data_IF_740841891333
#
_entry.id   IF_740841891333
#
_cell.length_a   1.000
_cell.length_b   1.000
_cell.length_c   1.000
_cell.angle_alpha   90.00
_cell.angle_beta   90.00
_cell.angle_gamma   90.00
#
_symmetry.space_group_name_H-M   'P 1'
#
loop_
_entity.id
_entity.type
_entity.pdbx_description
1 polymer ?
#
# COMPACT_ATOMS: atom_id res chain seq x y z
N UNK A 1 0.54 5.29 -24.90
CA UNK A 1 0.37 5.07 -23.01
C UNK A 1 2.09 6.06 -22.80
N UNK A 2 1.98 7.05 -22.18
CA UNK A 2 3.97 7.00 -22.23
C UNK A 2 4.67 6.30 -20.79
N UNK A 3 5.71 5.95 -21.75
CA UNK A 3 6.64 5.02 -21.11
C UNK A 3 6.89 5.58 -19.76
N UNK A 4 7.39 4.69 -18.96
CA UNK A 4 8.76 5.34 -17.41
C UNK A 4 9.63 6.23 -17.57
N UNK A 5 9.93 7.02 -16.98
CA UNK A 5 11.23 7.24 -17.18
C UNK A 5 12.19 7.76 -15.46
N UNK A 6 13.52 8.06 -15.26
CA UNK A 6 14.33 8.58 -14.59
C UNK A 6 13.77 8.91 -13.23
N UNK A 7 12.87 9.63 -13.79
CA UNK A 7 11.90 10.47 -12.68
C UNK A 7 10.68 10.20 -11.89
N UNK A 8 10.79 8.63 -13.05
CA UNK A 8 9.10 8.20 -12.27
C UNK A 8 9.03 7.72 -10.63
N UNK A 9 8.07 8.12 -10.09
CA UNK A 9 8.03 7.30 -8.88
C UNK A 9 8.01 6.31 -8.67
N UNK A 10 8.41 5.29 -7.91
CA UNK A 10 7.91 3.95 -7.62
C UNK A 10 7.02 3.87 -6.32
N UNK A 11 6.37 2.94 -6.44
CA UNK A 11 5.17 2.42 -5.52
C UNK A 11 5.13 1.65 -5.60
N UNK A 12 4.40 0.39 -4.19
CA UNK A 12 3.98 -0.65 -4.32
C UNK A 12 2.43 -0.92 -3.94
N UNK A 13 1.84 -2.12 -3.88
CA UNK A 13 0.30 -1.93 -3.17
C UNK A 13 0.31 -2.94 -2.24
N UNK A 14 -0.53 -3.13 -1.30
CA UNK A 14 -0.68 -3.94 -0.67
C UNK A 14 -1.50 -4.25 0.04
N UNK A 15 -1.90 -5.36 0.80
CA UNK A 15 -3.68 -5.61 1.27
C UNK A 15 -3.54 -7.00 2.30
N UNK A 16 -4.25 -7.10 2.44
CA UNK A 16 -4.57 -8.36 3.65
C UNK A 16 -3.86 -9.66 3.26
N UNK A 17 -3.57 -9.86 2.17
CA UNK A 17 -3.08 -11.09 1.89
C UNK A 17 -1.08 -10.62 1.37
N UNK A 18 -0.80 -9.73 1.96
CA UNK A 18 0.55 -9.00 2.24
C UNK A 18 1.01 -9.87 3.10
N UNK A 19 1.89 -10.64 3.12
CA UNK A 19 3.02 -11.42 4.63
C UNK A 19 3.77 -10.28 4.84
N UNK A 20 3.63 -10.08 5.73
CA UNK A 20 5.90 -10.19 7.00
C UNK A 20 5.69 -8.92 6.05
N UNK A 21 5.44 -7.64 6.08
CA UNK A 21 5.24 -5.77 5.52
C UNK A 21 6.34 -5.31 6.46
N UNK A 22 7.43 -5.26 6.33
CA UNK A 22 8.28 -4.13 6.53
C UNK A 22 8.19 -2.61 6.49
N UNK A 23 7.21 -1.82 7.35
CA UNK A 23 7.29 -0.34 6.90
C UNK A 23 8.83 0.35 7.20
N UNK A 24 9.51 0.20 8.21
CA UNK A 24 10.67 0.67 7.95
C UNK A 24 11.52 0.45 7.22
N UNK A 25 11.67 -0.57 6.23
CA UNK A 25 12.12 -0.78 5.60
C UNK A 25 11.54 -0.19 3.72
N UNK A 26 10.25 -0.45 3.85
CA UNK A 26 9.41 0.69 2.69
C UNK A 26 9.60 1.84 2.67
N UNK A 27 10.19 2.73 3.98
CA UNK A 27 9.96 3.79 4.47
C UNK A 27 11.44 4.49 3.70
N UNK A 28 12.26 3.41 2.81
CA UNK A 28 13.42 4.06 2.80
C UNK A 28 13.48 3.62 1.22
N UNK A 29 12.42 2.64 0.67
CA UNK A 29 12.22 2.11 -0.62
C UNK A 29 11.84 2.65 -1.55
N UNK A 30 10.56 3.23 -1.16
CA UNK A 30 9.45 3.78 -1.76
C UNK A 30 9.03 4.95 -1.80
N UNK A 31 8.60 5.74 -2.78
CA UNK A 31 8.07 6.81 -2.62
C UNK A 31 6.29 7.42 -2.25
N UNK A 32 5.88 6.15 -2.29
CA UNK A 32 4.35 5.82 -2.05
C UNK A 32 3.75 4.40 -1.64
N UNK A 33 2.69 3.99 -1.08
CA UNK A 33 2.38 3.05 -0.59
C UNK A 33 0.82 3.22 -0.89
N UNK A 34 0.30 2.71 -2.20
CA UNK A 34 -1.44 2.06 -1.97
C UNK A 34 -1.50 0.96 -0.87
N UNK A 35 -3.08 0.96 -0.39
CA UNK A 35 -2.59 0.32 0.95
C UNK A 35 -4.95 -0.30 0.51
N UNK A 36 -5.12 -1.28 -0.04
CA UNK A 36 -6.28 -1.59 -0.49
C UNK A 36 -7.20 -1.42 1.28
N UNK A 37 -8.40 -0.56 1.14
CA UNK A 37 -9.38 0.03 2.19
C UNK A 37 -10.37 -1.15 2.22
N UNK A 38 -11.13 -1.36 1.00
CA UNK A 38 -12.24 -2.09 0.61
C UNK A 38 -12.28 -3.28 -0.69
N UNK A 39 -13.03 -3.52 -1.05
CA UNK A 39 -13.84 -4.31 -2.22
C UNK A 39 -15.28 -5.00 -2.11
N UNK A 40 -16.10 -4.95 -3.44
CA UNK A 40 -17.48 -5.33 -3.87
C UNK A 40 -16.96 -6.78 -4.75
N UNK A 41 -16.19 -7.22 -4.85
CA UNK A 41 -15.42 -8.22 -5.56
C UNK A 41 -16.14 -9.56 -5.64
N UNK A 42 -16.19 -10.00 -4.37
CA UNK A 42 -17.18 -11.28 -3.79
C UNK A 42 -18.64 -11.25 -3.68
N UNK A 43 -18.97 -10.10 -4.66
CA UNK A 43 -21.04 -9.74 -4.15
C UNK A 43 -21.25 -8.95 -2.90
N UNK A 44 -20.31 -8.87 -2.30
CA UNK A 44 -20.39 -7.53 -1.19
C UNK A 44 -19.74 -7.02 -0.47
N UNK A 45 -20.07 -5.56 -0.27
CA UNK A 45 -18.92 -4.77 0.18
C UNK A 45 -18.62 -4.99 1.49
N UNK A 46 -16.95 -5.36 1.38
CA UNK A 46 -15.68 -5.53 2.47
C UNK A 46 -14.96 -4.97 3.00
N UNK A 47 -15.15 -4.75 4.19
CA UNK A 47 -13.21 -4.17 4.38
C UNK A 47 -12.24 -5.10 3.84
N UNK A 48 -10.95 -4.76 4.29
CA UNK A 48 -10.00 -5.54 4.23
C UNK A 48 -9.16 -5.53 5.74
N UNK A 49 -9.24 -6.81 5.88
CA UNK A 49 -8.87 -6.68 7.07
C UNK A 49 -7.45 -6.54 7.91
N UNK A 50 -6.73 -5.76 6.81
CA UNK A 50 -5.65 -5.01 7.93
C UNK A 50 -5.67 -3.68 7.11
N UNK A 51 -6.13 -2.67 6.34
CA UNK A 51 -6.56 -1.41 6.16
C UNK A 51 -5.96 -0.77 6.95
N UNK A 52 -6.92 -0.86 8.06
CA UNK A 52 -6.77 0.32 9.43
C UNK A 52 -5.42 0.18 9.73
N UNK A 53 -4.75 -1.21 10.08
CA UNK A 53 -3.21 -1.29 10.46
C UNK A 53 -2.07 -0.62 9.44
N UNK A 54 -2.64 -1.38 8.69
CA UNK A 54 -1.65 -0.89 7.15
C UNK A 54 -1.54 0.53 6.85
N UNK A 55 -2.58 1.42 7.14
CA UNK A 55 -2.58 2.82 7.11
C UNK A 55 -2.15 3.79 8.05
N UNK A 56 -2.16 3.20 9.12
CA UNK A 56 -1.43 3.40 10.32
C UNK A 56 -0.36 3.34 10.49
N UNK A 57 0.89 2.26 10.56
CA UNK A 57 1.68 2.16 10.37
C UNK A 57 2.62 2.88 9.24
N UNK A 58 2.04 2.85 8.17
CA UNK A 58 2.55 3.59 6.55
C UNK A 58 2.63 5.29 7.30
N UNK A 59 1.54 5.83 8.01
CA UNK A 59 1.19 7.56 8.54
C UNK A 59 2.34 7.55 9.41
N UNK A 60 2.89 6.18 10.57
CA UNK A 60 3.64 6.41 11.82
C UNK A 60 5.00 6.64 11.09
N UNK A 61 5.27 5.75 9.95
CA UNK A 61 6.49 5.97 8.98
C UNK A 61 6.86 6.97 8.19
N UNK A 62 5.64 7.76 7.98
CA UNK A 62 6.01 9.12 7.62
C UNK A 62 5.79 8.28 5.72
N UNK A 63 5.34 6.77 5.41
CA UNK A 63 5.21 6.56 3.73
C UNK A 63 3.79 7.72 3.35
N UNK A 64 4.20 8.05 2.09
CA UNK A 64 2.55 9.06 1.48
C UNK A 64 1.55 7.77 0.88
#
# INVERSE_FOLDING_TARGET
MQNKNPNSRFGIDINEYTQSVDFQTLAKTIDFLYVRASGSGGGSFRVDKKFLEFAKAARNYGIP
#
